data_IF_306472631693
#
_entry.id   IF_306472631693
#
_cell.length_a   1.000
_cell.length_b   1.000
_cell.length_c   1.000
_cell.angle_alpha   90.00
_cell.angle_beta   90.00
_cell.angle_gamma   90.00
#
_symmetry.space_group_name_H-M   'P 1'
#
loop_
_entity.id
_entity.type
_entity.pdbx_description
1 polymer ?
#
# COMPACT_ATOMS: atom_id res chain seq x y z
N UNK A 1 -14.05 9.29 -2.33
CA UNK A 1 -13.98 7.84 -2.38
C UNK A 1 -13.32 7.26 -1.14
N UNK A 2 -14.46 6.69 -0.23
CA UNK A 2 -13.15 5.84 1.69
C UNK A 2 -12.68 4.43 0.95
N UNK A 3 -11.47 4.44 2.31
CA UNK A 3 -10.84 3.05 2.14
C UNK A 3 -11.63 1.89 1.49
N UNK A 4 -12.46 1.78 2.00
CA UNK A 4 -13.62 0.63 1.37
C UNK A 4 -13.33 0.43 -0.23
N UNK A 5 -13.89 1.66 -0.78
CA UNK A 5 -14.42 2.02 -2.30
C UNK A 5 -12.95 1.84 -2.72
N UNK A 6 -12.09 2.19 -2.61
CA UNK A 6 -10.73 1.69 -2.89
C UNK A 6 -10.36 0.29 -3.31
N UNK A 7 -10.49 -0.34 -1.58
CA UNK A 7 -9.96 -1.72 -1.61
C UNK A 7 -11.03 -2.50 -2.57
N UNK A 8 -12.31 -2.10 -2.45
CA UNK A 8 -13.31 -2.66 -3.37
C UNK A 8 -12.35 -2.58 -5.31
N UNK A 9 -12.23 -1.71 -5.35
CA UNK A 9 -11.91 -1.20 -6.98
C UNK A 9 -10.48 -2.03 -7.11
N UNK A 10 -9.44 -2.29 -5.87
CA UNK A 10 -8.53 -2.95 -6.18
C UNK A 10 -8.53 -4.50 -6.17
N UNK A 11 -9.30 -4.98 -5.33
CA UNK A 11 -9.92 -6.25 -6.20
C UNK A 11 -10.67 -6.76 -7.19
N UNK A 12 -11.42 -5.79 -7.68
CA UNK A 12 -11.86 -5.57 -8.92
C UNK A 12 -10.75 -6.02 -10.04
N UNK A 13 -10.00 -4.97 -9.73
CA UNK A 13 -8.71 -4.94 -10.71
C UNK A 13 -8.17 -6.79 -10.57
N UNK A 14 -7.96 -7.08 -9.77
CA UNK A 14 -6.88 -8.07 -9.45
C UNK A 14 -7.53 -9.10 -9.78
N UNK A 15 -8.76 -9.57 -9.60
CA UNK A 15 -9.58 -9.94 -9.97
C UNK A 15 -9.95 -10.19 -11.88
N UNK A 16 -9.81 -9.27 -12.32
CA UNK A 16 -9.93 -8.76 -14.14
C UNK A 16 -8.68 -9.36 -14.87
N UNK A 17 -7.47 -9.45 -13.73
CA UNK A 17 -6.29 -9.94 -13.69
C UNK A 17 -6.10 -11.43 -14.08
N UNK A 18 -7.28 -11.94 -13.69
CA UNK A 18 -7.05 -13.45 -12.80
C UNK A 18 -6.51 -13.92 -11.82
N UNK A 19 -5.56 -13.41 -10.89
CA UNK A 19 -5.09 -13.27 -10.27
C UNK A 19 -5.30 -14.38 -9.08
N UNK A 20 -6.65 -13.82 -8.64
CA UNK A 20 -6.92 -15.11 -7.46
C UNK A 20 -7.22 -16.40 -8.15
N UNK A 21 -6.94 -16.90 -9.09
CA UNK A 21 -7.33 -18.36 -9.51
C UNK A 21 -6.22 -19.19 -8.93
N UNK A 22 -6.27 -20.44 -8.40
CA UNK A 22 -5.32 -21.41 -8.04
C UNK A 22 -4.11 -21.34 -8.79
N UNK A 23 -4.16 -21.55 -10.15
CA UNK A 23 -2.88 -21.52 -10.43
C UNK A 23 -1.96 -20.37 -11.32
N UNK A 24 -2.71 -19.37 -10.57
CA UNK A 24 -1.43 -17.85 -10.89
C UNK A 24 -0.42 -17.67 -10.48
N UNK A 25 0.19 -17.93 -11.36
CA UNK A 25 1.91 -17.27 -11.12
C UNK A 25 1.97 -15.78 -10.02
N UNK A 26 0.81 -15.06 -10.05
CA UNK A 26 0.74 -13.84 -9.05
C UNK A 26 0.11 -13.95 -7.94
N UNK A 27 0.38 -14.80 -7.19
CA UNK A 27 -0.59 -15.65 -6.20
C UNK A 27 -0.78 -14.39 -5.18
N UNK A 28 -2.04 -14.08 -4.59
CA UNK A 28 -2.00 -12.70 -3.99
C UNK A 28 -1.62 -13.01 -2.37
N UNK A 29 -1.07 -13.85 -2.04
CA UNK A 29 -0.49 -14.45 -0.44
C UNK A 29 -0.28 -13.51 0.51
N UNK A 30 -0.06 -13.05 1.22
CA UNK A 30 0.61 -12.29 2.77
C UNK A 30 1.83 -11.85 2.56
N UNK A 31 2.09 -12.76 1.97
CA UNK A 31 3.92 -12.98 2.00
C UNK A 31 4.24 -11.98 0.41
N UNK A 32 3.62 -12.80 -0.14
CA UNK A 32 3.64 -12.28 -1.62
C UNK A 32 3.44 -10.07 -1.87
N UNK A 33 2.24 -10.27 -1.32
CA UNK A 33 1.67 -8.64 -0.58
C UNK A 33 3.10 -7.98 -0.77
N UNK A 34 3.20 -8.48 0.74
CA UNK A 34 4.29 -7.64 1.97
C UNK A 34 5.39 -7.28 1.02
N UNK A 35 5.63 -7.95 0.45
CA UNK A 35 7.16 -8.39 -1.15
C UNK A 35 7.22 -6.86 -1.44
N UNK A 36 5.72 -7.13 -2.39
CA UNK A 36 5.52 -5.86 -3.48
C UNK A 36 5.36 -4.82 -2.61
N UNK A 37 5.28 -4.94 -1.97
CA UNK A 37 4.71 -3.62 -0.54
C UNK A 37 6.02 -2.90 -0.87
N UNK A 38 6.90 -3.38 -0.25
CA UNK A 38 8.13 -3.35 -0.11
C UNK A 38 9.19 -2.48 -1.01
N UNK A 39 8.99 -3.58 -2.08
CA UNK A 39 9.46 -3.39 -3.36
C UNK A 39 8.87 -1.73 -3.56
N UNK A 40 7.63 -1.17 -4.28
CA UNK A 40 7.35 -0.33 -4.62
C UNK A 40 7.18 0.66 -3.44
N UNK A 41 7.74 0.45 -1.95
CA UNK A 41 8.10 1.49 -0.98
C UNK A 41 9.43 1.71 -1.36
N UNK A 42 10.36 1.29 -1.97
CA UNK A 42 11.41 1.49 -2.28
C UNK A 42 11.87 2.30 -3.28
N UNK A 43 11.16 1.83 -4.28
CA UNK A 43 10.93 3.01 -6.02
C UNK A 43 10.48 4.62 -5.38
N UNK A 44 9.45 4.42 -4.56
CA UNK A 44 9.49 5.94 -3.58
C UNK A 44 10.62 6.52 -3.31
N UNK A 45 11.69 5.61 -2.66
CA UNK A 45 13.08 5.79 -1.92
C UNK A 45 14.11 6.83 -2.99
N UNK A 46 13.45 5.93 -4.42
CA UNK A 46 14.49 6.19 -5.59
C UNK A 46 14.70 7.90 -5.72
N UNK A 47 13.64 8.45 -5.59
CA UNK A 47 13.25 10.09 -6.11
C UNK A 47 13.68 10.91 -5.13
N UNK A 48 14.33 10.33 -4.00
CA UNK A 48 15.34 10.88 -3.04
C UNK A 48 16.63 10.16 -3.19
N UNK A 49 17.36 9.38 -3.86
CA UNK A 49 18.84 8.37 -3.38
C UNK A 49 19.53 9.43 -3.91
N UNK A 50 19.96 10.69 -4.27
CA UNK A 50 20.59 11.53 -4.53
C UNK A 50 20.44 13.43 -4.37
N UNK A 51 19.49 13.39 -4.11
CA UNK A 51 18.66 14.60 -3.53
C UNK A 51 17.19 14.72 -3.17
N UNK A 52 17.13 15.85 -2.14
CA UNK A 52 16.32 15.84 -1.05
C UNK A 52 14.79 16.63 -2.41
N UNK A 53 15.41 16.59 -3.32
CA UNK A 53 14.30 17.52 -4.74
C UNK A 53 13.89 16.29 -5.33
N UNK A 54 12.78 16.00 -5.02
CA UNK A 54 12.07 14.87 -6.24
C UNK A 54 11.57 15.63 -7.66
N UNK A 55 12.85 15.48 -9.06
CA UNK A 55 12.28 16.32 -10.47
C UNK A 55 10.93 15.03 -11.07
N UNK A 56 10.60 14.06 -10.88
CA UNK A 56 9.57 13.57 -10.99
C UNK A 56 7.99 13.27 -10.14
N UNK A 57 7.68 14.79 -9.98
CA UNK A 57 6.43 14.50 -8.89
C UNK A 57 5.34 13.55 -9.61
N UNK A 58 5.33 13.50 -10.93
CA UNK A 58 4.00 12.51 -11.33
C UNK A 58 4.87 11.46 -11.30
N UNK A 59 5.99 10.68 -11.39
CA UNK A 59 6.22 9.18 -11.18
C UNK A 59 6.03 8.90 -9.76
N UNK A 60 6.99 9.90 -8.98
CA UNK A 60 6.53 9.82 -7.23
C UNK A 60 5.21 9.48 -6.79
N UNK A 61 3.80 10.12 -7.19
CA UNK A 61 2.65 10.35 -7.03
C UNK A 61 2.05 8.55 -7.59
N UNK A 62 2.35 7.92 -8.49
CA UNK A 62 2.44 6.54 -8.94
C UNK A 62 3.05 5.76 -7.75
N UNK A 63 4.38 5.59 -7.78
CA UNK A 63 4.42 4.94 -6.48
C UNK A 63 3.70 5.09 -4.86
N UNK A 64 3.75 6.05 -4.87
CA UNK A 64 2.52 6.24 -3.31
C UNK A 64 1.75 5.49 -3.65
N UNK A 65 1.16 5.98 -5.39
CA UNK A 65 -0.47 4.99 -5.27
C UNK A 65 -0.38 3.25 -5.44
N UNK A 66 0.72 3.15 -5.94
CA UNK A 66 1.02 1.28 -5.64
C UNK A 66 1.50 0.80 -4.47
N UNK A 67 2.26 1.67 -3.54
CA UNK A 67 2.68 1.44 -2.09
C UNK A 67 1.41 1.43 -1.34
N UNK A 68 0.37 2.09 -1.89
CA UNK A 68 -1.46 2.15 -1.46
C UNK A 68 -2.13 0.74 -1.71
N UNK A 69 -2.15 0.15 -3.16
CA UNK A 69 -2.80 -0.72 -3.44
C UNK A 69 -2.49 -2.00 -2.57
N UNK A 70 -0.88 -2.18 -2.63
CA UNK A 70 -0.34 -3.56 -2.00
C UNK A 70 -0.69 -3.38 -1.01
N UNK A 71 -0.48 -2.31 0.36
CA UNK A 71 -1.45 -2.07 1.84
C UNK A 71 -2.69 -2.20 1.56
N UNK A 72 -3.32 -1.52 0.89
CA UNK A 72 -4.97 -2.21 0.95
C UNK A 72 -5.08 -3.49 0.74
N UNK A 73 -4.55 -4.01 -0.49
CA UNK A 73 -4.92 -5.50 -0.61
C UNK A 73 -4.00 -6.19 0.77
N UNK A 74 -2.86 -6.53 1.03
CA UNK A 74 -2.30 -6.97 2.22
C UNK A 74 -2.99 -7.31 3.21
N UNK A 75 -3.48 -5.84 4.03
CA UNK A 75 -4.89 -5.69 4.81
C UNK A 75 -5.88 -6.21 4.68
N UNK A 76 -6.47 -6.40 3.79
CA UNK A 76 -7.76 -6.72 3.12
C UNK A 76 -7.40 -8.64 3.12
N UNK A 77 -6.50 -8.90 2.15
CA UNK A 77 -6.57 -10.77 2.86
C UNK A 77 -6.04 -11.09 4.14
N UNK A 78 -5.22 -10.27 4.94
CA UNK A 78 -4.93 -10.03 6.07
C UNK A 78 -6.19 -10.27 7.18
N UNK A 79 -7.38 -10.11 6.71
CA UNK A 79 -8.46 -9.49 7.82
C UNK A 79 -8.68 -8.29 8.82
N UNK A 80 -7.75 -7.27 7.69
CA UNK A 80 -7.38 -6.58 8.70
C UNK A 80 -8.43 -4.71 7.91
N UNK A 81 -8.93 -4.58 9.53
CA UNK A 81 -9.98 -3.34 9.17
C UNK A 81 -8.47 -2.09 8.92
N UNK A 82 -8.16 -1.40 8.16
CA UNK A 82 -7.47 -0.43 7.96
C UNK A 82 -7.70 0.59 8.33
N UNK A 83 -8.50 1.30 8.21
CA UNK A 83 -9.11 2.08 8.66
C UNK A 83 -9.48 2.67 9.88
N UNK A 84 -10.23 1.77 10.45
CA UNK A 84 -10.36 1.39 12.10
C UNK A 84 -8.93 1.75 12.39
N UNK A 85 -7.01 1.02 11.90
CA UNK A 85 -6.71 0.64 12.60
C UNK A 85 -5.72 2.06 12.62
N UNK A 86 -5.78 3.12 11.36
CA UNK A 86 -5.41 4.05 10.85
C UNK A 86 -6.00 4.97 12.24
N UNK A 87 -7.08 5.13 12.37
CA UNK A 87 -7.95 5.92 13.68
C UNK A 87 -6.95 5.64 14.99
N UNK A 88 -6.94 4.67 14.96
CA UNK A 88 -6.28 4.08 16.14
C UNK A 88 -4.92 4.46 16.58
N UNK A 89 -4.47 4.15 15.65
CA UNK A 89 -3.00 4.54 15.40
C UNK A 89 -2.61 6.27 15.59
N UNK A 90 -3.47 6.83 15.03
CA UNK A 90 -3.35 8.65 14.95
C UNK A 90 -3.53 8.83 16.54
N UNK A 91 -5.05 7.85 16.85
CA UNK A 91 -5.48 8.55 18.31
C UNK A 91 -4.03 8.20 19.88
N UNK A 92 -3.30 7.75 19.75
CA UNK A 92 -2.20 6.84 19.74
C UNK A 92 -1.42 7.89 20.06
N UNK A 93 -0.88 8.47 18.37
CA UNK A 93 0.43 8.95 18.31
C UNK A 93 -0.05 10.79 18.73
N UNK A 94 -1.46 11.05 18.57
CA UNK A 94 -1.70 12.33 19.09
C UNK A 94 -1.47 12.44 20.42
N UNK A 95 -0.86 11.56 21.35
CA UNK A 95 -0.75 11.43 22.80
C UNK A 95 1.13 11.16 22.88
N UNK A 96 1.82 11.29 21.92
CA UNK A 96 3.32 10.90 21.78
C UNK A 96 3.38 12.07 22.20
N UNK A 97 4.76 12.59 23.14
CA UNK A 97 5.60 13.35 23.19
C UNK A 97 6.78 12.79 22.42
N UNK A 98 7.26 14.12 21.31
CA UNK A 98 8.10 13.78 20.74
C UNK A 98 9.13 14.38 21.22
N UNK A 99 10.77 13.64 21.32
CA UNK A 99 11.79 14.36 21.68
C UNK A 99 12.44 14.30 20.71
N UNK A 100 12.67 15.27 19.78
CA UNK A 100 13.72 15.79 18.87
C UNK A 100 14.91 15.36 19.06
#
# INVERSE_FOLDING_TARGET
MDIKTLTIKMHDFVQSKGWYEPDSLREQSSRNLAISLNLEASEVLEHFQWSDKCDNMEDLAGELADVSLYLLQLASVSGINLEEEILKKLSINAKRKWNG
#
